data_IF_407096645383
#
_entry.id   IF_407096645383
#
_cell.length_a   1.000
_cell.length_b   1.000
_cell.length_c   1.000
_cell.angle_alpha   90.00
_cell.angle_beta   90.00
_cell.angle_gamma   90.00
#
_symmetry.space_group_name_H-M   'P 1'
#
loop_
_entity.id
_entity.type
_entity.pdbx_description
1 polymer ?
#
# COMPACT_ATOMS: atom_id res chain seq x y z
N UNK A 1 19.78 12.29 24.33
CA UNK A 1 18.19 12.07 23.49
C UNK A 1 18.28 10.70 23.14
N UNK A 2 17.90 9.32 23.77
CA UNK A 2 17.59 7.95 22.75
C UNK A 2 16.88 8.42 22.25
N UNK A 3 16.75 8.19 20.90
CA UNK A 3 15.68 8.34 20.24
C UNK A 3 15.67 6.45 19.91
N UNK A 4 14.66 6.02 20.50
CA UNK A 4 14.07 4.82 20.56
C UNK A 4 13.83 4.78 19.44
N UNK A 5 14.04 4.63 18.07
CA UNK A 5 13.82 3.96 16.45
C UNK A 5 13.29 2.82 17.12
N UNK A 6 11.66 2.61 17.09
CA UNK A 6 11.27 1.31 17.53
C UNK A 6 11.70 0.57 15.98
N UNK A 7 11.99 -0.82 16.01
CA UNK A 7 11.92 -1.64 14.61
C UNK A 7 10.51 -1.53 13.84
N UNK A 8 11.42 -1.43 12.42
CA UNK A 8 10.37 -1.73 11.41
C UNK A 8 9.72 -3.34 11.98
N UNK A 9 8.37 -3.12 12.17
CA UNK A 9 7.05 -3.62 12.19
C UNK A 9 6.95 -4.90 11.20
N UNK A 10 6.66 -4.51 9.89
CA UNK A 10 6.06 -5.27 9.09
C UNK A 10 7.27 -4.74 7.27
N UNK A 11 7.90 -4.91 6.68
CA UNK A 11 8.06 -5.31 5.16
C UNK A 11 8.07 -6.14 4.16
N UNK A 12 7.49 -5.53 3.37
CA UNK A 12 6.90 -6.37 1.78
C UNK A 12 8.06 -6.23 0.50
N UNK A 13 8.84 -6.49 0.34
CA UNK A 13 9.65 -6.57 -1.17
C UNK A 13 8.73 -6.20 -1.98
N UNK A 14 7.88 -6.85 -2.29
CA UNK A 14 6.92 -6.98 -3.40
C UNK A 14 6.30 -6.07 -3.75
N UNK A 15 6.33 -5.31 -2.82
CA UNK A 15 4.74 -4.15 -2.76
C UNK A 15 5.66 -2.88 -1.98
N UNK A 16 6.95 -3.08 -2.16
CA UNK A 16 8.07 -2.35 -1.81
C UNK A 16 7.56 -1.61 0.03
N UNK A 17 6.55 -1.90 0.36
CA UNK A 17 5.99 -0.84 1.41
C UNK A 17 6.58 -1.68 2.88
N UNK A 18 6.89 -0.41 3.65
CA UNK A 18 6.85 -0.81 5.12
C UNK A 18 6.15 -0.27 6.09
N UNK A 19 6.00 -0.81 7.21
CA UNK A 19 5.16 -0.53 8.35
C UNK A 19 6.89 0.12 9.53
N UNK A 20 6.70 1.31 10.02
CA UNK A 20 7.61 1.58 10.63
C UNK A 20 6.94 2.42 12.07
N UNK A 21 6.65 1.21 13.54
CA UNK A 21 6.41 2.30 14.86
C UNK A 21 7.09 3.37 15.04
N UNK A 22 6.46 4.76 15.14
CA UNK A 22 7.10 5.59 16.05
C UNK A 22 6.76 6.33 16.50
N UNK A 23 7.09 6.32 18.04
CA UNK A 23 6.42 7.89 19.00
C UNK A 23 5.47 8.64 18.48
N UNK A 24 4.54 9.21 19.30
CA UNK A 24 3.33 10.27 18.87
C UNK A 24 4.08 11.75 18.79
N UNK A 25 5.57 12.12 19.62
CA UNK A 25 5.78 12.98 19.37
C UNK A 25 6.49 13.48 18.40
N UNK A 26 7.16 12.19 17.69
CA UNK A 26 8.35 12.24 16.88
C UNK A 26 7.74 11.92 15.39
N UNK A 27 6.64 11.33 15.06
CA UNK A 27 6.07 10.81 13.60
C UNK A 27 6.48 12.33 12.28
N UNK A 28 6.33 13.21 13.40
CA UNK A 28 6.35 13.93 11.51
C UNK A 28 8.32 14.40 11.65
N UNK A 29 8.99 14.21 12.67
CA UNK A 29 10.33 14.63 12.37
C UNK A 29 10.54 12.62 11.47
N UNK A 30 10.35 12.02 12.05
CA UNK A 30 10.54 10.74 10.53
C UNK A 30 10.16 11.20 9.71
N UNK A 31 8.85 11.54 9.09
CA UNK A 31 8.42 11.69 7.93
C UNK A 31 9.16 12.77 6.90
N UNK A 32 9.62 13.89 7.94
CA UNK A 32 10.51 14.96 7.32
C UNK A 32 11.90 13.98 6.52
N UNK A 33 12.71 13.30 7.33
CA UNK A 33 13.36 12.65 7.38
C UNK A 33 13.40 11.74 6.05
N UNK A 34 12.17 11.02 6.21
CA UNK A 34 12.16 9.91 5.05
C UNK A 34 11.68 10.92 3.70
N UNK A 35 11.45 12.12 3.53
CA UNK A 35 11.25 13.07 2.69
C UNK A 35 12.83 13.50 2.07
N UNK A 36 13.22 13.65 2.91
CA UNK A 36 14.61 13.88 2.41
C UNK A 36 15.71 12.83 1.83
N UNK A 37 15.47 11.73 2.69
CA UNK A 37 15.86 10.31 2.06
C UNK A 37 15.86 10.33 0.40
N UNK A 38 16.86 10.34 -0.38
CA UNK A 38 17.17 10.40 -1.43
C UNK A 38 17.79 9.34 -2.22
N UNK A 39 18.88 8.74 -1.39
CA UNK A 39 19.73 7.65 -1.46
C UNK A 39 19.76 6.35 -0.31
N UNK A 40 19.65 5.35 -0.91
CA UNK A 40 19.81 3.93 -0.19
C UNK A 40 21.28 4.13 0.50
N UNK A 41 21.59 3.91 2.04
CA UNK A 41 23.13 3.92 2.32
C UNK A 41 24.23 2.67 1.80
N UNK A 42 25.28 2.80 1.78
CA UNK A 42 26.17 1.80 1.23
C UNK A 42 25.97 0.65 2.01
N UNK A 43 25.84 -0.94 1.44
CA UNK A 43 25.98 -1.33 -0.20
C UNK A 43 25.51 -0.83 -1.29
N UNK A 44 24.32 -0.37 -1.48
CA UNK A 44 23.09 -0.79 -2.07
C UNK A 44 23.41 0.90 -2.70
N UNK A 45 23.53 1.68 -2.48
CA UNK A 45 23.81 3.22 -3.31
C UNK A 45 23.10 3.50 -4.55
N UNK A 46 21.40 3.23 -3.81
CA UNK A 46 20.91 3.20 -5.12
C UNK A 46 19.98 4.38 -5.27
N UNK A 47 19.29 5.47 -5.79
CA UNK A 47 18.17 6.83 -5.84
C UNK A 47 17.08 5.56 -5.27
N UNK A 48 16.33 6.55 -4.44
CA UNK A 48 14.97 6.35 -3.45
C UNK A 48 14.11 7.24 -3.42
N UNK A 49 12.94 7.19 -3.52
CA UNK A 49 12.04 8.12 -2.90
C UNK A 49 10.94 7.18 -2.02
N UNK A 50 11.11 7.58 -0.61
CA UNK A 50 9.91 7.62 0.17
C UNK A 50 8.62 7.97 0.37
N UNK A 51 7.48 7.86 -0.05
CA UNK A 51 6.45 8.42 0.15
C UNK A 51 5.87 7.86 1.82
N UNK A 52 5.56 8.63 2.35
CA UNK A 52 4.43 8.90 3.66
C UNK A 52 3.03 8.33 3.04
N UNK A 53 2.60 7.35 3.00
CA UNK A 53 1.39 7.06 2.32
C UNK A 53 0.53 7.20 3.23
N UNK A 54 0.26 6.55 5.01
CA UNK A 54 -0.49 6.53 5.91
C UNK A 54 0.35 7.13 7.31
N UNK A 55 -0.50 8.12 8.23
CA UNK A 55 0.31 7.89 9.48
C UNK A 55 -1.16 7.41 10.20
N UNK A 56 -0.89 6.51 11.44
CA UNK A 56 -2.23 5.80 11.76
C UNK A 56 -1.77 5.31 13.27
N UNK A 57 -2.70 6.04 14.52
CA UNK A 57 -2.59 5.71 15.98
C UNK A 57 -2.60 4.25 16.12
N UNK A 58 -2.44 3.29 15.33
CA UNK A 58 -2.74 1.82 15.65
C UNK A 58 -2.27 0.93 14.14
N UNK A 59 -1.54 -0.42 15.06
CA UNK A 59 -0.30 -0.80 13.98
C UNK A 59 -1.94 -1.78 13.23
N UNK A 60 -3.14 -2.01 13.64
CA UNK A 60 -3.83 -2.83 13.25
C UNK A 60 -4.67 -1.94 12.12
N UNK A 61 -5.20 -0.62 12.06
CA UNK A 61 -5.25 0.36 10.76
C UNK A 61 -3.87 0.51 9.94
N UNK A 62 -2.92 0.18 10.29
CA UNK A 62 -1.96 0.50 9.50
C UNK A 62 -1.84 -0.93 8.46
N UNK A 63 -1.96 -1.88 9.18
CA UNK A 63 -1.48 -2.97 8.42
C UNK A 63 -2.82 -3.48 7.24
N UNK A 64 -4.38 -3.21 7.65
CA UNK A 64 -5.46 -3.13 7.00
C UNK A 64 -5.14 -2.17 5.81
N UNK A 65 -4.61 -0.65 6.31
CA UNK A 65 -4.31 -0.13 4.91
C UNK A 65 -3.15 -0.90 3.60
N UNK A 66 -1.76 -1.51 4.65
CA UNK A 66 -1.01 -2.24 3.39
C UNK A 66 -1.64 -3.31 2.58
N UNK A 67 -2.15 -4.15 3.10
CA UNK A 67 -3.07 -5.12 3.06
C UNK A 67 -4.03 -4.26 1.31
N UNK A 68 -4.84 -3.57 1.75
CA UNK A 68 -6.06 -2.58 1.01
C UNK A 68 -4.83 -2.50 -0.38
N UNK A 69 -3.77 -1.93 -0.07
CA UNK A 69 -3.27 -1.45 -1.39
C UNK A 69 -2.12 -2.68 -2.05
N UNK A 70 -1.90 -3.50 -1.19
CA UNK A 70 -1.00 -4.85 -1.56
C UNK A 70 -2.35 -5.30 -2.96
N UNK A 71 -3.35 -5.72 -2.41
CA UNK A 71 -4.31 -6.08 -3.17
C UNK A 71 -4.80 -4.97 -4.48
N UNK A 72 -4.90 -3.85 -4.15
CA UNK A 72 -4.78 -3.13 -5.67
C UNK A 72 -3.87 -3.61 -6.56
N UNK A 73 -2.29 -3.60 -5.68
CA UNK A 73 -1.14 -3.02 -7.12
C UNK A 73 -1.39 -4.75 -7.26
N UNK A 74 -1.52 -5.79 -6.87
CA UNK A 74 -1.87 -7.35 -7.66
C UNK A 74 -2.28 -6.90 -8.47
N UNK A 75 -4.00 -6.66 -7.93
CA UNK A 75 -4.60 -6.41 -9.22
C UNK A 75 -4.40 -5.88 -10.73
N UNK A 76 -3.57 -4.46 -10.22
CA UNK A 76 -3.57 -3.82 -11.12
C UNK A 76 -2.06 -4.59 -12.46
N UNK A 77 -1.12 -5.53 -11.33
CA UNK A 77 -0.02 -6.20 -12.51
C UNK A 77 -1.27 -7.09 -13.24
N UNK A 78 -1.73 -7.35 -12.17
CA UNK A 78 -2.73 -8.96 -13.54
C UNK A 78 -3.56 -8.53 -14.38
N UNK A 79 -4.03 -6.91 -14.46
CA UNK A 79 -4.62 -6.69 -15.77
C UNK A 79 -3.82 -6.48 -16.55
N UNK A 80 -2.60 -5.86 -16.63
CA UNK A 80 -1.50 -5.15 -17.16
C UNK A 80 -0.67 -6.57 -18.02
N UNK A 81 -0.61 -8.00 -17.10
CA UNK A 81 0.15 -8.76 -17.86
C UNK A 81 -1.80 -9.52 -18.77
N UNK A 82 -2.37 -9.07 -18.60
CA UNK A 82 -3.70 -9.86 -19.54
C UNK A 82 -3.80 -8.87 -20.49
N UNK A 83 -3.70 -7.71 -20.27
CA UNK A 83 -3.82 -6.84 -21.78
C UNK A 83 -2.54 -7.25 -22.88
N UNK A 84 -1.31 -7.29 -21.77
CA UNK A 84 -0.22 -7.97 -23.09
C UNK A 84 -0.04 -9.25 -23.45
N UNK A 85 -0.75 -10.23 -23.26
CA UNK A 85 -1.61 -11.41 -23.63
C UNK A 85 -2.56 -11.49 -25.08
N UNK A 86 -3.53 -10.46 -24.80
CA UNK A 86 -4.22 -10.00 -25.56
C UNK A 86 -4.07 -9.23 -27.01
N UNK A 87 -2.43 -8.38 -26.62
CA UNK A 87 -2.11 -7.90 -27.93
C UNK A 87 -1.27 -8.94 -29.09
N UNK A 88 -1.27 -9.69 -28.44
CA UNK A 88 0.23 -10.68 -28.98
C UNK A 88 -1.25 -11.97 -29.92
N UNK A 89 -2.67 -12.01 -29.82
CA UNK A 89 -3.43 -13.06 -30.60
C UNK A 89 -4.20 -12.17 -31.10
N UNK A 90 -4.42 -10.99 -31.66
CA UNK A 90 -5.48 -10.28 -32.33
C UNK A 90 -4.56 -10.27 -33.67
N UNK A 91 -4.03 -11.27 -34.16
CA UNK A 91 -3.65 -11.49 -35.47
C UNK A 91 -4.22 -13.25 -36.14
N UNK A 92 -5.64 -13.42 -35.78
CA UNK A 92 -6.33 -14.55 -36.04
C UNK A 92 -7.91 -14.67 -35.42
N UNK A 93 -8.70 -14.79 -35.63
CA UNK A 93 -10.17 -15.21 -35.23
C UNK A 93 -10.96 -14.62 -34.26
N UNK A 94 -12.10 -13.72 -34.85
CA UNK A 94 -13.29 -13.92 -34.14
C UNK A 94 -13.84 -15.35 -33.16
N UNK A 95 -14.06 -14.97 -32.21
CA UNK A 95 -15.49 -15.10 -31.93
C UNK A 95 -15.32 -15.07 -30.41
N UNK A 96 -17.61 -14.26 -30.31
CA UNK A 96 -17.67 -13.72 -28.94
C UNK A 96 -17.55 -14.37 -27.59
N UNK A 97 -17.59 -13.74 -26.58
CA UNK A 97 -18.26 -13.74 -25.25
C UNK A 97 -18.00 -13.17 -24.67
N UNK A 98 -19.68 -12.29 -24.31
CA UNK A 98 -20.30 -11.15 -23.23
C UNK A 98 -20.20 -12.31 -22.11
N UNK A 99 -19.35 -11.25 -20.93
CA UNK A 99 -19.62 -11.95 -19.49
C UNK A 99 -19.25 -10.89 -18.73
N UNK A 100 -19.81 -10.50 -18.13
CA UNK A 100 -20.58 -9.69 -17.13
C UNK A 100 -20.04 -9.40 -15.97
N UNK A 101 -19.43 -7.86 -16.31
CA UNK A 101 -18.58 -7.40 -14.93
C UNK A 101 -19.79 -6.13 -14.30
N UNK A 102 -20.49 -7.24 -13.53
CA UNK A 102 -21.11 -6.77 -12.21
C UNK A 102 -19.88 -7.29 -11.39
N UNK A 103 -19.55 -6.60 -10.33
CA UNK A 103 -19.57 -6.24 -8.49
C UNK A 103 -18.34 -5.78 -8.36
N UNK A 104 -18.26 -4.27 -8.35
CA UNK A 104 -17.26 -3.52 -7.78
C UNK A 104 -17.91 -2.31 -6.48
N UNK A 105 -19.36 -2.55 -6.67
CA UNK A 105 -20.17 -1.11 -6.09
C UNK A 105 -20.54 -1.92 -4.66
N UNK A 106 -20.08 -2.88 -3.72
CA UNK A 106 -20.13 -3.17 -2.16
C UNK A 106 -18.99 -3.46 -1.88
N UNK A 107 -18.12 -2.63 -1.70
CA UNK A 107 -17.58 -1.95 -0.29
C UNK A 107 -17.21 -0.65 0.21
N UNK A 108 -18.25 -0.20 0.27
CA UNK A 108 -18.73 1.17 0.67
C UNK A 108 -19.69 1.51 1.74
N UNK A 109 -19.89 0.40 2.65
CA UNK A 109 -20.85 0.42 3.98
C UNK A 109 -20.10 -0.28 4.86
N UNK A 110 -19.13 0.32 5.72
CA UNK A 110 -19.20 0.01 7.39
C UNK A 110 -18.61 1.76 7.66
N UNK A 111 -20.29 2.04 8.48
CA UNK A 111 -20.64 2.91 9.17
C UNK A 111 -19.94 2.88 10.17
N UNK A 112 -18.57 3.58 10.84
CA UNK A 112 -18.67 3.89 12.01
C UNK A 112 -19.95 4.06 13.10
N UNK A 113 -20.24 3.32 13.49
CA UNK A 113 -21.16 3.18 14.86
C UNK A 113 -20.39 3.22 16.07
N UNK A 114 -19.82 5.10 16.28
CA UNK A 114 -18.99 5.31 17.76
C UNK A 114 -20.30 5.47 18.58
N UNK A 115 -20.99 4.35 19.19
CA UNK A 115 -21.78 4.65 20.39
C UNK A 115 -20.71 4.79 21.77
N UNK A 116 -21.10 6.24 22.28
CA UNK A 116 -20.55 6.50 23.45
C UNK A 116 -21.73 6.03 24.16
N UNK A 117 -21.42 5.53 25.03
CA UNK A 117 -21.81 5.03 26.23
C UNK A 117 -21.01 5.80 27.14
N UNK A 118 -21.69 6.82 27.71
CA UNK A 118 -21.72 7.40 28.98
C UNK A 118 -22.16 7.01 30.29
N UNK A 119 -21.46 6.27 31.07
CA UNK A 119 -21.65 6.47 32.94
C UNK A 119 -20.46 6.14 33.43
#
# INVERSE_FOLDING_TARGET
MRLTLSPVKYFSPATSTAIIRVSRDHYRLVWAALSFCTFLPKPVNQPCVFQVVRVSGTIRKAEEEAIRRARISIKRAQRSVKGSATSAIETGAVAGAMEDDEDVSMINGIEDHDEAEDE
#
